data_IF_360010257494
#
_entry.id   IF_360010257494
#
_cell.length_a   1.000
_cell.length_b   1.000
_cell.length_c   1.000
_cell.angle_alpha   90.00
_cell.angle_beta   90.00
_cell.angle_gamma   90.00
#
_symmetry.space_group_name_H-M   'P 1'
#
loop_
_entity.id
_entity.type
_entity.pdbx_description
1 polymer ?
#
# COMPACT_ATOMS: atom_id res chain seq x y z
N UNK A 1 27.65 -14.38 -4.09
CA UNK A 1 27.66 -13.33 -5.16
C UNK A 1 26.53 -12.83 -4.85
N UNK A 2 26.75 -11.68 -4.58
CA UNK A 2 25.40 -10.67 -4.80
C UNK A 2 24.18 -10.46 -5.14
N UNK A 3 23.27 -11.10 -4.81
CA UNK A 3 22.33 -10.99 -5.86
C UNK A 3 21.76 -9.36 -5.22
N UNK A 4 22.08 -8.23 -6.46
CA UNK A 4 21.29 -7.13 -6.36
C UNK A 4 19.96 -7.30 -6.76
N UNK A 5 19.01 -7.80 -6.08
CA UNK A 5 17.88 -7.92 -6.08
C UNK A 5 17.15 -6.25 -6.65
N UNK A 6 17.24 -5.09 -7.04
CA UNK A 6 16.75 -4.09 -8.03
C UNK A 6 15.25 -4.38 -8.75
N UNK A 7 15.07 -5.07 -7.58
CA UNK A 7 13.35 -5.24 -7.67
C UNK A 7 12.76 -4.37 -8.21
N UNK A 8 12.14 -4.24 -9.85
CA UNK A 8 11.48 -3.58 -10.33
C UNK A 8 9.96 -2.85 -8.89
N UNK A 9 10.49 -2.10 -8.46
CA UNK A 9 9.03 -1.19 -7.66
C UNK A 9 7.72 -0.71 -8.64
N UNK A 10 8.21 -0.68 -10.00
CA UNK A 10 7.46 -0.23 -10.62
C UNK A 10 5.59 -1.17 -10.96
N UNK A 11 5.72 -2.32 -11.47
CA UNK A 11 4.48 -2.89 -11.84
C UNK A 11 3.48 -2.99 -10.86
N UNK A 12 4.18 -3.90 -9.58
CA UNK A 12 3.22 -4.34 -8.16
C UNK A 12 2.11 -2.95 -7.96
N UNK A 13 2.39 -2.20 -8.05
CA UNK A 13 1.78 -1.00 -6.78
C UNK A 13 0.93 -0.33 -8.43
N UNK A 14 1.59 -0.50 -9.62
CA UNK A 14 0.47 0.29 -10.37
C UNK A 14 -0.86 -1.09 -10.70
N UNK A 15 -0.37 -2.17 -10.43
CA UNK A 15 -1.43 -2.97 -10.80
C UNK A 15 -2.53 -3.13 -9.48
N UNK A 16 -1.88 -2.41 -8.25
CA UNK A 16 -3.03 -2.47 -6.99
C UNK A 16 -3.54 -0.89 -7.15
N UNK A 17 -2.74 -0.03 -7.73
CA UNK A 17 -3.93 1.22 -7.60
C UNK A 17 -4.49 1.16 -9.23
N UNK A 18 -5.01 0.35 -10.31
CA UNK A 18 -5.81 -0.27 -11.06
C UNK A 18 -6.85 -0.78 -9.96
N UNK A 19 -6.61 -1.95 -9.28
CA UNK A 19 -7.36 -2.56 -8.33
C UNK A 19 -8.03 -1.50 -7.36
N UNK A 20 -7.09 -0.54 -7.16
CA UNK A 20 -8.24 0.46 -6.01
C UNK A 20 -9.61 1.44 -6.66
N UNK A 21 -8.90 1.39 -7.86
CA UNK A 21 -9.77 2.37 -8.83
C UNK A 21 -10.61 1.72 -8.75
N UNK A 22 -10.69 0.49 -9.49
CA UNK A 22 -11.72 -0.14 -9.70
C UNK A 22 -12.55 -0.98 -8.85
N UNK A 23 -12.36 -0.80 -7.81
CA UNK A 23 -13.10 -1.74 -6.60
C UNK A 23 -12.02 -0.54 -4.91
N UNK A 24 -12.81 0.91 -5.01
CA UNK A 24 -12.18 1.80 -3.69
C UNK A 24 -12.47 0.82 -2.19
N UNK A 25 -13.31 -0.02 -2.48
CA UNK A 25 -14.48 -0.57 -0.83
C UNK A 25 -13.32 -2.33 -0.95
N UNK A 26 -12.91 -2.27 -1.65
CA UNK A 26 -12.39 -4.06 -1.68
C UNK A 26 -11.81 -4.55 -0.54
N UNK A 27 -10.54 -3.23 0.47
CA UNK A 27 -9.62 -3.27 1.30
C UNK A 27 -10.41 -3.21 2.76
N UNK A 28 -9.87 -4.03 4.01
CA UNK A 28 -10.98 -3.31 5.32
C UNK A 28 -10.75 -1.57 5.39
N UNK A 29 -11.35 -0.68 5.93
CA UNK A 29 -11.69 0.20 6.51
C UNK A 29 -10.26 0.01 7.45
N UNK A 30 -9.66 1.20 7.93
CA UNK A 30 -8.99 1.23 9.12
C UNK A 30 -9.40 2.57 10.47
N UNK A 31 -10.14 2.38 10.62
CA UNK A 31 -11.57 3.91 11.27
C UNK A 31 -10.88 3.98 12.49
N UNK A 32 -10.05 2.69 13.24
CA UNK A 32 -9.78 2.55 14.67
C UNK A 32 -7.96 3.38 14.41
N UNK A 33 -7.30 3.27 13.42
CA UNK A 33 -6.09 3.91 12.87
C UNK A 33 -6.69 5.63 12.92
N UNK A 34 -7.30 5.58 11.92
CA UNK A 34 -7.85 7.10 11.25
C UNK A 34 -8.86 6.79 10.01
N UNK A 35 -9.81 7.61 10.67
CA UNK A 35 -11.40 7.52 10.47
C UNK A 35 -11.66 7.70 8.79
N UNK A 36 -12.16 7.01 7.59
CA UNK A 36 -12.22 7.02 6.42
C UNK A 36 -10.92 6.48 5.52
N UNK A 37 -9.98 6.05 6.14
CA UNK A 37 -9.02 5.69 5.68
C UNK A 37 -9.33 3.91 5.58
N UNK A 38 -8.62 3.40 4.75
CA UNK A 38 -8.37 1.93 4.39
C UNK A 38 -6.97 1.47 3.99
N UNK A 39 -6.73 0.48 4.55
CA UNK A 39 -5.70 -0.91 3.82
C UNK A 39 -5.46 -1.52 3.01
N UNK A 40 -4.68 -1.78 1.82
CA UNK A 40 -4.45 -2.87 1.00
C UNK A 40 -2.95 -3.24 1.22
N UNK A 41 -2.95 -4.63 1.92
CA UNK A 41 -1.37 -5.05 1.78
C UNK A 41 -0.90 -5.57 0.29
N UNK A 42 0.13 -5.13 0.28
CA UNK A 42 0.75 -5.17 -1.32
C UNK A 42 2.35 -5.87 -0.69
N UNK A 43 2.57 -6.90 -0.75
CA UNK A 43 4.02 -7.75 -0.01
C UNK A 43 4.00 -7.65 1.51
N UNK A 44 5.61 -6.70 1.53
CA UNK A 44 5.63 -6.42 2.37
C UNK A 44 5.55 -4.93 2.66
N UNK A 45 4.40 -4.28 1.87
CA UNK A 45 4.51 -2.75 1.98
C UNK A 45 3.30 -2.70 2.10
N UNK A 46 2.44 -1.83 3.28
CA UNK A 46 0.73 -1.31 3.11
C UNK A 46 1.10 0.13 2.58
N UNK A 47 -0.25 -0.21 2.02
CA UNK A 47 -0.68 1.32 0.95
C UNK A 47 -2.01 1.61 1.96
N UNK A 48 -1.81 2.87 2.30
CA UNK A 48 -3.33 3.56 3.14
C UNK A 48 -3.94 4.60 1.65
N UNK A 49 -5.04 4.42 2.08
CA UNK A 49 -5.61 4.93 1.07
C UNK A 49 -6.86 5.60 1.14
N UNK A 50 -7.72 6.59 0.71
CA UNK A 50 -9.15 6.91 1.10
C UNK A 50 -9.73 7.46 0.08
N UNK A 51 -11.27 7.39 0.07
CA UNK A 51 -11.97 7.42 -1.05
C UNK A 51 -12.98 8.83 -1.17
N UNK A 52 -12.28 9.20 -1.81
CA UNK A 52 -13.05 11.15 -2.03
C UNK A 52 -13.68 10.98 -3.19
N UNK A 53 -15.64 10.57 -3.51
CA UNK A 53 -16.19 10.98 -4.20
C UNK A 53 -16.04 9.55 -4.87
N UNK A 54 -15.63 10.00 -6.36
CA UNK A 54 -15.02 8.98 -7.12
C UNK A 54 -13.75 8.70 -7.36
N UNK A 55 -12.74 9.27 -6.76
CA UNK A 55 -11.19 9.35 -6.68
C UNK A 55 -10.74 8.35 -5.67
N UNK A 56 -10.12 7.45 -5.77
CA UNK A 56 -8.78 6.93 -4.91
C UNK A 56 -7.67 8.22 -4.75
N UNK A 57 -7.14 8.43 -3.18
CA UNK A 57 -6.34 9.06 -2.95
C UNK A 57 -5.40 8.16 -1.97
N UNK A 58 -4.01 8.02 -2.98
CA UNK A 58 -3.10 7.28 -2.42
C UNK A 58 -2.45 7.84 -1.01
N UNK A 59 -2.16 7.86 -0.01
CA UNK A 59 -2.12 8.84 1.48
C UNK A 59 -0.36 8.46 1.96
N UNK A 60 -0.22 7.17 1.62
CA UNK A 60 1.23 6.83 2.18
C UNK A 60 1.14 5.42 1.72
N UNK A 61 2.61 5.17 1.66
CA UNK A 61 3.41 3.36 1.18
C UNK A 61 4.18 3.32 2.10
N UNK A 62 3.68 2.91 3.44
CA UNK A 62 4.58 1.99 4.41
C UNK A 62 5.20 0.62 4.23
N UNK A 63 6.72 0.42 4.04
CA UNK A 63 7.31 -0.99 4.04
C UNK A 63 7.75 -1.07 5.49
N UNK A 64 7.97 -2.38 5.43
CA UNK A 64 8.19 -2.96 7.01
C UNK A 64 9.43 -2.48 7.09
N UNK A 65 9.61 -1.53 8.38
CA UNK A 65 11.14 -1.33 8.68
C UNK A 65 11.88 -2.87 9.29
N UNK A 66 13.04 -3.42 8.42
CA UNK A 66 13.58 -4.10 9.15
C UNK A 66 14.27 -3.26 10.38
N UNK A 67 14.08 -4.10 11.46
CA UNK A 67 14.42 -3.56 12.87
C UNK A 67 15.47 -4.47 13.41
N UNK A 68 16.05 -5.78 12.05
CA UNK A 68 16.86 -6.58 12.96
C UNK A 68 18.70 -5.69 12.09
N UNK A 69 18.33 -5.48 11.59
CA UNK A 69 19.67 -4.49 10.84
C UNK A 69 20.41 -3.36 11.91
N UNK A 70 19.55 -3.33 12.93
CA UNK A 70 19.46 -1.90 14.23
C UNK A 70 20.04 -2.53 15.29
N UNK A 71 19.97 -3.69 15.53
CA UNK A 71 19.90 -4.30 16.93
C UNK A 71 21.64 -5.39 16.44
#
# INVERSE_FOLDING_TARGET
>A
MEKNRRISISTRFFDRFEQLAAQPFSYPAVDDIRAGYRRSVCGIDSIYYRVQGETVEIMAIIGQQDLDQWL
#
